data_IF_767525714219
#
_entry.id   IF_767525714219
#
_cell.length_a   1.000
_cell.length_b   1.000
_cell.length_c   1.000
_cell.angle_alpha   90.00
_cell.angle_beta   90.00
_cell.angle_gamma   90.00
#
_symmetry.space_group_name_H-M   'P 1'
#
loop_
_entity.id
_entity.type
_entity.pdbx_description
1 polymer ?
#
# COMPACT_ATOMS: atom_id res chain seq x y z
N UNK A 1 4.37 -24.31 8.48
CA UNK A 1 3.90 -23.27 7.54
C UNK A 1 3.76 -22.34 7.80
N UNK A 2 5.38 -21.13 7.63
CA UNK A 2 5.52 -19.76 7.89
C UNK A 2 4.02 -19.27 7.76
N UNK A 3 3.86 -18.56 8.68
CA UNK A 3 2.55 -17.33 7.96
C UNK A 3 2.74 -16.34 7.40
N UNK A 4 2.57 -16.18 6.24
CA UNK A 4 2.57 -14.81 5.37
C UNK A 4 2.01 -13.67 6.14
N UNK A 5 2.65 -12.56 6.52
CA UNK A 5 2.08 -11.27 7.11
C UNK A 5 1.71 -10.40 6.16
N UNK A 6 0.71 -9.60 6.62
CA UNK A 6 -0.02 -8.41 6.07
C UNK A 6 -0.70 -8.62 4.59
N UNK A 7 -1.34 -9.85 4.55
CA UNK A 7 -1.97 -10.70 3.55
C UNK A 7 -4.00 -10.29 3.70
N UNK A 8 -3.97 -9.44 4.35
CA UNK A 8 -5.49 -8.74 4.57
C UNK A 8 -6.17 -8.47 2.84
N UNK A 9 -6.99 -8.79 2.90
CA UNK A 9 -8.02 -8.07 1.61
C UNK A 9 -8.59 -7.02 1.84
N UNK A 10 -9.42 -6.57 1.05
CA UNK A 10 -10.29 -5.16 1.02
C UNK A 10 -11.48 -6.09 0.73
N UNK A 11 -12.17 -5.78 1.25
CA UNK A 11 -13.98 -5.86 0.66
C UNK A 11 -14.31 -4.78 0.04
N UNK A 12 -14.79 -4.75 -1.17
CA UNK A 12 -15.45 -4.32 -1.88
C UNK A 12 -16.46 -3.93 -2.10
N UNK A 13 -17.41 -3.13 -2.75
CA UNK A 13 -19.07 -3.16 -3.24
C UNK A 13 -19.38 -4.38 -4.43
N UNK A 14 -20.22 -4.30 -4.87
CA UNK A 14 -20.47 -5.09 -5.87
C UNK A 14 -20.43 -4.44 -7.34
N UNK A 15 -20.69 -2.87 -6.78
CA UNK A 15 -20.04 -2.24 -8.17
C UNK A 15 -18.77 -1.88 -8.37
N UNK A 16 -17.80 -1.66 -7.32
CA UNK A 16 -16.67 -1.59 -7.46
C UNK A 16 -15.86 -3.25 -7.93
N UNK A 17 -16.75 -3.83 -7.36
CA UNK A 17 -15.86 -5.64 -8.51
C UNK A 17 -16.28 -5.72 -9.71
N UNK A 18 -17.21 -5.49 -10.03
CA UNK A 18 -17.90 -4.87 -11.35
C UNK A 18 -17.34 -4.10 -12.39
N UNK A 19 -16.69 -2.87 -11.53
CA UNK A 19 -16.05 -1.83 -12.31
C UNK A 19 -14.76 -2.74 -12.33
N UNK A 20 -13.84 -3.02 -11.25
CA UNK A 20 -12.43 -3.87 -11.49
C UNK A 20 -12.65 -5.04 -12.61
N UNK A 21 -13.62 -5.49 -12.90
CA UNK A 21 -13.52 -6.72 -13.99
C UNK A 21 -13.90 -5.95 -15.45
N UNK A 22 -14.67 -4.92 -15.62
CA UNK A 22 -14.77 -4.32 -17.15
C UNK A 22 -13.73 -3.48 -17.03
N UNK A 23 -12.19 -3.19 -16.19
CA UNK A 23 -10.74 -2.42 -16.62
C UNK A 23 -10.44 -3.22 -17.12
N UNK A 24 -9.64 -2.83 -18.19
CA UNK A 24 -8.44 -3.85 -18.83
C UNK A 24 -7.01 -3.85 -17.89
N UNK A 25 -6.33 -4.48 -18.10
CA UNK A 25 -5.21 -4.64 -17.52
C UNK A 25 -4.45 -3.71 -18.14
N UNK A 26 -3.45 -3.31 -17.39
CA UNK A 26 -3.03 -2.24 -17.49
C UNK A 26 -3.40 -0.65 -17.56
N UNK A 27 -4.39 -0.59 -17.46
CA UNK A 27 -5.36 0.79 -17.46
C UNK A 27 -5.89 0.87 -16.50
N UNK A 28 -6.22 2.54 -16.32
CA UNK A 28 -6.75 2.86 -14.92
C UNK A 28 -8.48 3.53 -15.16
N UNK A 29 -8.73 2.60 -13.87
CA UNK A 29 -10.72 2.67 -13.90
C UNK A 29 -10.85 4.01 -13.20
N UNK A 30 -11.77 4.13 -13.91
CA UNK A 30 -12.43 5.69 -14.43
C UNK A 30 -13.04 6.40 -13.28
N UNK A 31 -13.02 5.47 -12.19
CA UNK A 31 -14.22 6.53 -11.12
C UNK A 31 -12.92 6.26 -9.82
N UNK A 32 -12.57 5.46 -9.59
CA UNK A 32 -11.46 5.13 -8.46
C UNK A 32 -10.83 6.12 -8.75
N UNK A 33 -9.90 5.77 -10.12
CA UNK A 33 -8.34 6.21 -10.49
C UNK A 33 -7.48 4.90 -9.91
N UNK A 34 -7.91 3.83 -9.62
CA UNK A 34 -6.76 3.00 -9.55
C UNK A 34 -6.29 2.37 -10.91
N UNK A 35 -5.15 2.43 -11.16
CA UNK A 35 -4.59 1.13 -12.01
C UNK A 35 -4.45 -0.02 -11.76
N UNK A 36 -5.31 -0.68 -12.41
CA UNK A 36 -5.59 -2.32 -12.46
C UNK A 36 -4.03 -3.05 -13.72
N UNK A 37 -3.47 -3.74 -12.36
CA UNK A 37 -2.19 -4.05 -13.02
C UNK A 37 -2.36 -5.26 -13.96
N UNK A 38 -1.14 -5.08 -15.32
CA UNK A 38 -1.19 -6.21 -16.09
C UNK A 38 -0.40 -7.06 -15.65
N UNK A 39 -0.84 -8.02 -16.41
CA UNK A 39 0.38 -10.17 -15.43
C UNK A 39 1.52 -9.23 -16.07
N UNK A 40 1.55 -8.89 -17.28
CA UNK A 40 2.89 -9.09 -18.01
C UNK A 40 3.82 -7.55 -18.16
N UNK A 41 2.88 -6.85 -17.53
CA UNK A 41 3.52 -5.45 -16.91
C UNK A 41 4.33 -4.76 -15.84
N UNK A 42 4.49 -3.67 -15.89
CA UNK A 42 5.20 -3.30 -14.66
C UNK A 42 4.42 -2.44 -13.34
N UNK A 43 4.24 -2.61 -12.31
CA UNK A 43 3.37 -1.96 -11.54
C UNK A 43 3.78 -0.76 -11.42
N UNK A 44 2.57 0.25 -11.43
CA UNK A 44 2.66 1.97 -11.25
C UNK A 44 3.67 2.25 -9.59
N UNK A 45 3.60 3.34 -9.55
CA UNK A 45 4.44 3.52 -8.43
C UNK A 45 3.33 3.70 -7.43
N UNK A 46 3.85 2.82 -5.93
CA UNK A 46 3.18 2.20 -4.79
C UNK A 46 3.31 3.77 -3.87
N UNK A 47 2.57 4.67 -3.63
CA UNK A 47 2.37 5.75 -2.89
C UNK A 47 2.30 5.56 -1.90
N UNK A 48 2.24 6.04 -0.63
CA UNK A 48 2.46 6.31 0.82
C UNK A 48 1.05 7.37 0.80
N UNK A 49 0.78 7.41 -0.04
CA UNK A 49 -1.10 8.32 0.64
C UNK A 49 -0.03 9.94 1.16
N UNK A 50 -1.00 10.77 0.77
CA UNK A 50 -0.83 12.20 1.46
C UNK A 50 -1.42 12.13 3.06
N UNK A 51 -0.57 13.28 3.81
CA UNK A 51 -1.10 13.27 5.00
C UNK A 51 -2.52 14.16 4.71
N UNK A 52 -3.30 14.01 6.08
CA UNK A 52 -4.43 14.91 6.47
C UNK A 52 -4.58 16.09 5.64
N UNK A 53 -3.86 16.61 5.53
CA UNK A 53 -3.42 18.23 4.94
C UNK A 53 -3.45 18.64 3.60
N UNK A 54 -3.42 17.49 3.10
CA UNK A 54 -3.02 17.32 1.52
C UNK A 54 -3.78 16.45 0.55
N UNK A 55 -4.67 16.03 1.30
CA UNK A 55 -5.64 15.65 -0.16
C UNK A 55 -6.08 13.94 0.32
N UNK A 56 -5.89 13.01 -1.01
CA UNK A 56 -6.79 11.84 -0.33
C UNK A 56 -5.84 11.17 0.37
N UNK A 57 -6.23 10.88 1.95
CA UNK A 57 -5.92 10.01 2.93
C UNK A 57 -5.30 8.73 3.00
N UNK A 58 -5.85 8.31 1.96
CA UNK A 58 -5.40 6.71 1.45
C UNK A 58 -4.63 6.83 -0.06
N UNK A 59 -3.51 5.75 0.52
CA UNK A 59 -2.49 5.30 -0.34
C UNK A 59 -3.09 4.65 -1.21
N UNK A 60 -3.46 5.25 -2.80
CA UNK A 60 -4.41 4.64 -3.78
C UNK A 60 -3.23 3.37 -4.10
N UNK A 61 -4.37 1.93 -3.86
CA UNK A 61 -3.71 0.65 -3.95
C UNK A 61 -3.97 0.54 -5.44
N UNK A 62 -3.09 -0.11 -6.03
CA UNK A 62 -3.35 -0.64 -7.83
C UNK A 62 -4.42 -2.37 -7.53
N UNK A 63 -5.27 -1.68 -8.12
CA UNK A 63 -6.03 -3.30 -8.91
C UNK A 63 -5.48 -4.40 -9.25
N UNK A 64 -5.78 -5.34 -8.84
CA UNK A 64 -4.71 -6.63 -9.10
C UNK A 64 -5.48 -7.37 -10.44
N UNK A 65 -4.97 -7.43 -11.49
CA UNK A 65 -4.74 -7.87 -12.57
C UNK A 65 -6.06 -9.29 -12.27
N UNK A 66 -6.00 -10.13 -11.80
CA UNK A 66 -6.80 -10.82 -12.59
C UNK A 66 -8.21 -11.04 -11.34
N UNK A 67 -7.94 -10.71 -10.49
CA UNK A 67 -9.20 -10.32 -9.24
C UNK A 67 -9.46 -8.99 -8.63
N UNK A 68 -10.83 -9.08 -9.00
CA UNK A 68 -11.81 -7.95 -8.54
C UNK A 68 -11.32 -7.20 -7.60
N UNK A 69 -10.34 -6.89 -6.58
CA UNK A 69 -9.67 -6.11 -5.58
C UNK A 69 -8.66 -5.61 -5.36
N UNK A 70 -7.84 -4.48 -4.75
CA UNK A 70 -7.29 -4.00 -4.83
C UNK A 70 -6.03 -5.16 -4.15
N UNK A 71 -4.94 -4.73 -4.65
CA UNK A 71 -3.27 -5.30 -4.27
C UNK A 71 -3.34 -5.35 -2.33
N UNK A 72 -3.36 -6.64 -2.08
CA UNK A 72 -3.37 -6.42 -0.58
C UNK A 72 -1.23 -5.69 0.17
N UNK A 73 -1.24 -5.60 1.00
CA UNK A 73 -0.34 -5.14 1.58
C UNK A 73 1.50 -6.09 1.16
N UNK A 74 1.15 -7.43 1.25
CA UNK A 74 2.21 -8.66 1.06
C UNK A 74 2.41 -8.27 -0.75
N UNK A 75 1.23 -8.34 -1.48
CA UNK A 75 1.42 -8.44 -2.84
C UNK A 75 2.59 -6.66 -3.19
N UNK A 76 1.76 -5.81 -2.89
CA UNK A 76 2.59 -4.31 -2.13
C UNK A 76 4.06 -4.83 -2.39
N UNK A 77 4.27 -5.36 -1.02
CA UNK A 77 6.00 -5.37 -0.88
C UNK A 77 6.57 -6.55 -1.66
N UNK A 78 6.04 -7.27 -2.32
CA UNK A 78 6.68 -8.03 -3.38
C UNK A 78 6.82 -7.42 -4.54
N UNK A 79 5.65 -6.54 -5.17
CA UNK A 79 6.00 -5.58 -6.79
C UNK A 79 7.38 -4.30 -5.60
N UNK A 80 7.20 -4.35 -4.57
CA UNK A 80 8.82 -3.32 -4.34
C UNK A 80 10.02 -4.31 -3.76
N UNK A 81 10.25 -5.35 -3.93
CA UNK A 81 11.27 -6.07 -3.85
C UNK A 81 11.40 -6.59 -2.20
N UNK A 82 10.72 -6.60 -1.11
CA UNK A 82 10.67 -7.02 0.11
C UNK A 82 11.10 -8.29 -0.08
N UNK A 83 11.88 -9.34 0.94
CA UNK A 83 11.56 -10.98 1.11
C UNK A 83 10.32 -11.21 1.88
N UNK A 84 9.95 -11.93 1.61
CA UNK A 84 8.54 -12.37 2.06
C UNK A 84 8.69 -12.45 3.71
N UNK A 85 9.51 -12.42 4.15
CA UNK A 85 10.18 -12.66 5.93
C UNK A 85 9.78 -11.20 6.08
N UNK A 86 10.01 -10.42 5.81
CA UNK A 86 10.23 -9.23 6.26
C UNK A 86 8.62 -8.72 6.70
N UNK A 87 8.42 -8.10 8.09
CA UNK A 87 7.16 -7.93 8.33
C UNK A 87 6.74 -6.20 8.48
N UNK A 88 5.25 -6.33 7.91
CA UNK A 88 4.77 -4.77 7.94
C UNK A 88 3.65 -4.79 9.11
N UNK A 89 3.09 -3.40 9.39
CA UNK A 89 2.22 -3.22 10.66
C UNK A 89 0.96 -3.78 10.01
N UNK A 90 0.23 -4.36 10.60
CA UNK A 90 -1.40 -5.44 10.41
C UNK A 90 -2.41 -4.72 9.66
N UNK A 91 -2.44 -3.57 9.68
CA UNK A 91 -3.33 -2.83 9.35
C UNK A 91 -2.97 -2.80 7.76
N UNK A 92 -4.06 -2.84 7.03
CA UNK A 92 -3.60 -2.26 5.34
C UNK A 92 -3.29 -0.65 5.29
N UNK A 93 -3.89 0.32 6.13
CA UNK A 93 -3.48 1.75 5.84
C UNK A 93 -1.70 1.81 5.92
N UNK A 94 -1.55 1.32 7.76
CA UNK A 94 -0.12 1.88 7.51
C UNK A 94 0.89 0.89 6.91
N UNK A 95 0.42 -0.43 6.64
CA UNK A 95 1.44 -1.16 5.88
C UNK A 95 2.04 -0.70 4.81
N UNK A 96 0.66 -0.30 3.95
CA UNK A 96 1.01 0.33 2.29
C UNK A 96 1.29 1.45 2.54
N UNK A 97 1.71 2.46 3.43
CA UNK A 97 2.16 3.48 3.75
C UNK A 97 3.61 3.75 3.97
N UNK A 98 3.94 2.53 4.91
CA UNK A 98 5.55 1.85 5.08
C UNK A 98 6.14 1.70 3.99
N UNK A 99 5.43 0.59 2.78
CA UNK A 99 6.03 0.70 1.75
C UNK A 99 5.96 1.19 0.66
N UNK A 100 5.22 2.36 0.25
CA UNK A 100 5.00 3.47 -0.59
C UNK A 100 6.42 4.31 0.37
N UNK A 101 6.33 4.55 0.89
CA UNK A 101 7.68 5.20 1.65
C UNK A 101 9.07 5.10 1.64
N UNK A 102 9.04 3.49 1.34
CA UNK A 102 10.66 2.87 1.37
C UNK A 102 11.01 3.02 -0.26
N UNK A 103 12.32 2.70 0.25
CA UNK A 103 13.11 2.63 -0.86
C UNK A 103 13.21 1.28 -1.52
N UNK A 104 13.19 0.69 -2.79
CA UNK A 104 13.13 -0.93 -3.18
C UNK A 104 14.15 -1.34 -2.32
N UNK A 105 14.41 -2.61 -2.06
CA UNK A 105 15.49 -3.44 -1.18
C UNK A 105 16.62 -3.78 -2.27
N UNK A 106 16.08 -4.34 -3.72
CA UNK A 106 17.21 -4.49 -4.89
C UNK A 106 17.68 -3.40 -5.31
N UNK A 107 17.27 -1.64 -5.53
CA UNK A 107 17.98 -0.97 -5.70
C UNK A 107 18.68 -0.44 -4.54
N UNK A 108 18.22 -0.42 -2.48
CA UNK A 108 18.92 -0.18 -2.56
C UNK A 108 20.20 -0.80 -1.71
N UNK A 109 20.22 -2.62 -2.48
CA UNK A 109 21.44 -3.30 -2.82
C UNK A 109 22.18 -3.06 -3.58
N UNK A 110 21.68 -2.43 -4.35
CA UNK A 110 22.69 -2.07 -5.48
C UNK A 110 23.78 -1.01 -5.42
N UNK A 111 23.11 0.20 -4.60
CA UNK A 111 23.64 1.37 -3.80
C UNK A 111 24.74 0.98 -2.98
N UNK A 112 24.03 0.13 -1.62
CA UNK A 112 24.97 -0.26 -0.98
C UNK A 112 25.98 -1.05 -1.36
N UNK A 113 26.29 -1.75 -2.07
CA UNK A 113 27.22 -2.71 -3.11
C UNK A 113 28.33 -2.03 -3.36
N UNK A 114 27.61 -0.62 -4.26
CA UNK A 114 29.11 0.25 -4.81
C UNK A 114 29.88 1.54 -3.61
N UNK A 115 28.94 1.56 -2.23
CA UNK A 115 29.54 1.73 -1.60
C UNK A 115 30.79 1.24 -1.06
N UNK A 116 30.09 -0.05 -0.55
CA UNK A 116 31.71 -1.17 -0.70
C UNK A 116 32.77 -1.44 -0.65
N UNK A 117 32.10 -1.25 -2.08
CA UNK A 117 33.53 -1.31 -3.27
C UNK A 117 34.11 -0.41 -3.05
N UNK A 118 33.56 0.93 -3.04
CA UNK A 118 34.36 2.70 -2.61
C UNK A 118 35.48 2.33 -1.60
N UNK A 119 34.39 1.81 -0.66
CA UNK A 119 35.25 1.62 0.68
C UNK A 119 36.65 0.97 0.95
N UNK A 120 36.47 -0.24 -0.22
CA UNK A 120 37.24 -1.82 0.08
C UNK A 120 36.92 -1.85 1.27
N UNK A 121 35.90 -2.40 1.55
CA UNK A 121 34.71 -3.28 2.67
C UNK A 121 34.65 -4.97 2.09
N UNK A 122 35.31 -5.64 2.85
CA UNK A 122 34.34 -6.94 2.38
C UNK A 122 33.55 -7.25 3.54
N UNK A 123 32.65 -7.28 3.30
CA UNK A 123 31.09 -8.06 4.33
C UNK A 123 31.46 -9.45 4.63
N UNK A 124 31.31 -9.17 5.77
CA UNK A 124 31.44 -10.86 6.39
C UNK A 124 29.51 -11.12 6.76
N UNK A 125 29.14 -12.09 5.94
CA UNK A 125 27.75 -12.86 5.91
C UNK A 125 27.48 -13.03 7.63
N UNK A 126 26.88 -13.12 8.89
CA UNK A 126 26.33 -13.74 9.92
C UNK A 126 25.67 -14.88 9.68
N UNK A 127 26.07 -15.58 10.16
CA UNK A 127 25.59 -16.87 10.22
C UNK A 127 24.29 -17.76 11.23
N UNK A 128 24.38 -15.95 12.38
CA UNK A 128 23.38 -16.08 13.17
C UNK A 128 21.86 -15.49 12.47
N UNK A 129 21.03 -16.58 12.81
CA UNK A 129 19.63 -16.15 12.63
C UNK A 129 19.08 -14.50 13.35
N UNK A 130 18.53 -14.06 12.43
CA UNK A 130 18.02 -12.63 12.69
C UNK A 130 16.83 -12.53 13.56
N UNK A 131 16.60 -12.23 15.07
CA UNK A 131 15.35 -12.80 15.63
C UNK A 131 14.35 -11.54 15.01
N UNK A 132 13.05 -12.05 14.89
CA UNK A 132 12.21 -11.07 14.55
C UNK A 132 11.54 -9.85 15.47
N UNK A 133 11.84 -9.96 16.63
CA UNK A 133 11.71 -9.41 17.48
C UNK A 133 10.25 -9.52 17.97
N UNK A 134 9.46 -8.77 18.82
CA UNK A 134 8.29 -8.53 19.90
C UNK A 134 7.14 -8.27 18.55
N UNK A 135 6.15 -9.13 18.26
CA UNK A 135 5.07 -9.21 17.42
C UNK A 135 3.97 -8.00 17.24
N UNK A 136 4.35 -7.38 18.78
CA UNK A 136 3.36 -6.39 19.34
C UNK A 136 3.41 -5.11 18.63
N UNK A 137 4.95 -5.03 17.95
CA UNK A 137 5.44 -3.78 17.51
C UNK A 137 4.85 -3.47 16.06
N UNK A 138 4.46 -4.75 15.80
CA UNK A 138 3.78 -4.69 14.43
C UNK A 138 1.98 -4.12 14.42
N UNK A 139 1.36 -3.50 15.64
CA UNK A 139 0.00 -3.70 16.22
C UNK A 139 -0.17 -2.26 16.39
N UNK A 140 1.50 -0.90 17.01
CA UNK A 140 1.08 -0.37 17.51
C UNK A 140 0.68 1.22 16.45
N UNK A 141 -0.73 1.52 17.45
CA UNK A 141 -1.25 2.58 16.78
C UNK A 141 -0.09 4.23 16.90
N UNK A 142 -0.35 5.36 16.58
CA UNK A 142 1.12 6.16 16.57
C UNK A 142 0.38 6.76 18.31
N UNK A 143 -0.51 6.53 18.96
CA UNK A 143 -0.06 7.56 20.44
C UNK A 143 0.26 6.23 21.18
N UNK A 144 -0.01 4.89 20.86
CA UNK A 144 0.42 3.74 21.37
C UNK A 144 2.38 3.86 21.34
N UNK A 145 2.88 4.03 20.03
CA UNK A 145 4.14 4.30 19.51
C UNK A 145 4.49 5.16 20.04
N UNK A 146 4.32 6.23 19.97
CA UNK A 146 4.47 7.86 20.80
C UNK A 146 5.04 7.41 22.36
N UNK A 147 4.03 6.76 22.87
CA UNK A 147 4.10 6.39 24.74
C UNK A 147 5.18 5.34 24.79
N UNK A 148 5.08 4.44 23.86
CA UNK A 148 6.46 3.21 23.70
C UNK A 148 8.13 4.03 23.78
N UNK A 149 8.39 5.06 22.96
CA UNK A 149 9.42 5.32 22.29
C UNK A 149 9.81 6.88 23.51
N UNK A 150 8.92 7.12 24.42
CA UNK A 150 8.66 8.55 24.83
C UNK A 150 9.56 9.69 24.07
N UNK A 151 7.94 9.57 23.06
CA UNK A 151 8.19 10.97 22.02
C UNK A 151 6.49 11.93 22.31
N UNK A 152 6.53 13.15 22.10
CA UNK A 152 5.32 14.08 21.71
C UNK A 152 4.71 13.05 20.63
N UNK A 153 3.51 12.78 20.62
CA UNK A 153 2.47 12.31 19.88
C UNK A 153 2.20 13.16 18.60
N UNK A 154 2.67 12.60 17.40
CA UNK A 154 3.37 13.80 16.20
C UNK A 154 1.56 14.33 15.68
N UNK A 155 0.60 13.24 15.62
CA UNK A 155 -0.67 13.36 15.06
C UNK A 155 -1.76 13.97 15.84
N UNK A 156 -2.41 15.32 15.66
CA UNK A 156 -3.43 15.99 15.98
C UNK A 156 -4.84 15.37 16.05
N UNK A 157 -5.50 15.41 16.95
CA UNK A 157 -6.97 14.76 16.56
C UNK A 157 -7.58 15.52 15.53
N UNK A 158 -8.44 15.11 14.69
CA UNK A 158 -9.40 15.81 13.49
C UNK A 158 -10.60 15.82 14.29
N UNK A 159 -10.92 17.10 14.82
CA UNK A 159 -12.49 17.76 14.81
C UNK A 159 -12.98 18.14 13.84
N UNK A 160 -12.89 18.83 12.37
CA UNK A 160 -13.65 19.55 11.72
C UNK A 160 -14.32 18.31 10.61
N UNK A 161 -15.77 18.08 11.19
CA UNK A 161 -16.12 17.22 9.95
C UNK A 161 -16.57 17.66 8.20
N UNK A 162 -15.65 17.53 7.25
CA UNK A 162 -16.76 18.24 5.81
C UNK A 162 -17.76 18.29 5.92
N UNK A 163 -18.29 19.15 5.62
CA UNK A 163 -19.43 19.55 5.78
C UNK A 163 -20.26 18.80 4.40
N UNK A 164 -19.66 18.54 3.53
CA UNK A 164 -19.62 18.47 1.94
C UNK A 164 -20.20 17.21 1.99
N UNK A 165 -21.45 17.17 1.12
CA UNK A 165 -22.20 15.87 0.71
C UNK A 165 -21.52 15.34 -0.40
N UNK A 166 -20.91 13.93 -0.43
CA UNK A 166 -20.50 13.35 -1.41
C UNK A 166 -21.41 12.43 -1.70
N UNK A 167 -21.29 12.42 -2.89
CA UNK A 167 -22.07 11.42 -4.08
C UNK A 167 -22.15 10.34 -3.62
N UNK A 168 -23.20 9.81 -3.76
CA UNK A 168 -23.26 8.33 -3.43
C UNK A 168 -22.67 7.43 -4.51
N UNK A 169 -22.38 6.38 -4.25
CA UNK A 169 -22.09 5.03 -5.38
C UNK A 169 -22.54 4.63 -6.64
N UNK A 170 -23.87 4.86 -5.76
CA UNK A 170 -25.02 4.39 -6.74
C UNK A 170 -25.37 5.65 -8.05
N UNK A 171 -25.80 6.95 -7.19
CA UNK A 171 -25.50 8.09 -7.88
C UNK A 171 -24.74 8.45 -9.35
N UNK A 172 -22.99 7.89 -8.74
CA UNK A 172 -22.45 8.11 -9.80
C UNK A 172 -22.09 6.78 -10.57
N UNK A 173 -22.65 5.59 -10.58
CA UNK A 173 -23.08 4.70 -11.45
C UNK A 173 -24.06 5.23 -12.70
N UNK A 174 -24.66 5.17 -11.74
CA UNK A 174 -26.22 5.63 -12.90
C UNK A 174 -25.55 6.86 -13.96
N UNK A 175 -25.02 7.95 -13.30
CA UNK A 175 -24.57 8.75 -14.53
C UNK A 175 -24.10 8.27 -15.55
N UNK A 176 -22.47 7.25 -14.98
CA UNK A 176 -22.21 6.56 -15.98
C UNK A 176 -22.91 5.27 -16.80
N UNK A 177 -23.35 4.85 -16.41
CA UNK A 177 -24.42 3.87 -17.40
C UNK A 177 -25.17 4.98 -18.64
N UNK A 178 -25.83 6.28 -18.23
CA UNK A 178 -26.38 6.75 -18.82
C UNK A 178 -25.17 7.51 -20.08
N UNK A 179 -24.16 8.24 -19.40
CA UNK A 179 -23.19 8.31 -20.50
C UNK A 179 -23.02 7.22 -21.86
N UNK A 180 -22.66 5.89 -21.31
CA UNK A 180 -22.51 4.66 -22.26
C UNK A 180 -23.45 4.18 -22.97
N UNK A 181 -25.18 4.89 -22.51
CA UNK A 181 -26.13 4.46 -22.91
C UNK A 181 -26.26 5.38 -24.25
N UNK A 182 -25.67 6.87 -24.36
CA UNK A 182 -26.00 7.64 -25.30
C UNK A 182 -24.65 7.63 -26.52
N UNK A 183 -24.11 6.90 -26.12
CA UNK A 183 -22.82 6.74 -27.38
C UNK A 183 -22.89 5.52 -28.33
#
# INVERSE_FOLDING_TARGET
RAVLTSSARTEHSSISKRRFLETEPGSVEPISRFFKLDPEGVSNTLRAGTDAARGAFTSPRPVHYRHPRCVTVREMARLHGFPDWFRFHRTKWHGARQIGNAVPPPLARSVAGAIIEALGFSPVRSDCPVELGDPNLLALEMAAAADYWGIPCPIQKRDRKSGARKRSQMETEKARLAKLAAV
#
